data_IF_600329438926
#
_entry.id   IF_600329438926
#
_cell.length_a   1.000
_cell.length_b   1.000
_cell.length_c   1.000
_cell.angle_alpha   90.00
_cell.angle_beta   90.00
_cell.angle_gamma   90.00
#
_symmetry.space_group_name_H-M   'P 1'
#
loop_
_entity.id
_entity.type
_entity.pdbx_description
1 polymer ?
#
# COMPACT_ATOMS: atom_id res chain seq x y z
N UNK A 1 -20.98 2.84 -12.28
CA UNK A 1 -20.09 2.17 -11.46
C UNK A 1 -18.68 3.30 -11.43
N UNK A 2 -18.71 3.83 -12.89
CA UNK A 2 -17.58 5.07 -12.75
C UNK A 2 -18.56 6.54 -11.94
N UNK A 3 -19.59 6.45 -11.90
CA UNK A 3 -20.13 7.55 -10.84
C UNK A 3 -19.72 7.20 -8.62
N UNK A 4 -19.82 6.24 -8.47
CA UNK A 4 -19.34 5.63 -7.55
C UNK A 4 -17.61 5.67 -7.05
N UNK A 5 -16.89 5.42 -7.94
CA UNK A 5 -15.45 5.92 -7.70
C UNK A 5 -15.21 7.38 -7.77
N UNK A 6 -15.95 7.74 -8.84
CA UNK A 6 -16.30 9.54 -8.51
C UNK A 6 -16.87 10.35 -7.02
N UNK A 7 -17.36 9.88 -6.66
CA UNK A 7 -18.05 9.85 -5.04
C UNK A 7 -17.02 9.36 -3.92
N UNK A 8 -16.46 8.38 -4.62
CA UNK A 8 -15.53 7.70 -2.74
C UNK A 8 -14.43 7.30 -3.06
N UNK A 9 -13.43 8.29 -3.27
CA UNK A 9 -11.68 8.29 -3.51
C UNK A 9 -10.96 7.44 -2.74
N UNK A 10 -11.70 7.18 -1.32
CA UNK A 10 -11.05 5.67 -0.88
C UNK A 10 -11.38 4.37 -1.96
N UNK A 11 -12.22 4.60 -2.20
CA UNK A 11 -12.53 3.39 -3.17
C UNK A 11 -12.04 2.99 -4.65
N UNK A 12 -11.46 4.34 -4.57
CA UNK A 12 -10.91 4.90 -5.73
C UNK A 12 -9.40 4.41 -5.60
N UNK A 13 -8.90 4.75 -4.53
CA UNK A 13 -7.40 4.57 -4.32
C UNK A 13 -7.09 2.67 -3.80
N UNK A 14 -8.35 2.18 -3.24
CA UNK A 14 -8.16 0.91 -3.13
C UNK A 14 -8.22 -0.11 -4.44
N UNK A 15 -8.95 0.42 -5.53
CA UNK A 15 -9.10 -0.30 -6.56
C UNK A 15 -7.93 0.07 -7.72
N UNK A 16 -7.67 1.13 -7.50
CA UNK A 16 -6.52 1.70 -8.24
C UNK A 16 -5.19 0.84 -7.67
N UNK A 17 -5.08 1.25 -6.72
CA UNK A 17 -3.55 0.13 -6.11
C UNK A 17 -3.76 -1.34 -6.19
N UNK A 18 -4.79 -1.85 -5.76
CA UNK A 18 -5.00 -3.21 -6.02
C UNK A 18 -5.08 -3.70 -7.34
N UNK A 19 -5.87 -3.05 -8.02
CA UNK A 19 -5.81 -3.88 -9.35
C UNK A 19 -4.53 -3.66 -9.90
N UNK A 20 -3.54 -2.60 -9.72
CA UNK A 20 -1.84 -1.89 -10.63
C UNK A 20 -0.73 -3.25 -9.95
N UNK A 21 -1.03 -3.44 -8.59
CA UNK A 21 -0.24 -4.39 -7.98
C UNK A 21 -0.58 -6.10 -8.40
N UNK A 22 -2.34 -6.16 -8.29
CA UNK A 22 -2.88 -7.72 -9.17
C UNK A 22 -1.90 -7.92 -10.96
N UNK A 23 -2.05 -6.78 -11.02
CA UNK A 23 -1.62 -6.63 -12.52
C UNK A 23 -0.25 -7.41 -12.67
N UNK A 24 0.53 -6.22 -11.89
CA UNK A 24 2.03 -6.46 -11.95
C UNK A 24 2.56 -7.50 -11.03
N UNK A 25 1.79 -8.26 -10.31
CA UNK A 25 2.61 -9.54 -9.71
C UNK A 25 1.95 -10.70 -10.12
N UNK A 26 0.52 -10.73 -11.05
CA UNK A 26 0.17 -11.94 -11.52
C UNK A 26 1.23 -12.68 -12.47
N UNK A 27 1.82 -11.81 -13.60
CA UNK A 27 2.76 -11.90 -14.61
C UNK A 27 4.19 -12.93 -13.77
N UNK A 28 3.84 -12.64 -12.77
CA UNK A 28 5.25 -13.66 -11.59
C UNK A 28 5.09 -14.63 -11.70
N UNK A 29 3.72 -14.65 -10.52
CA UNK A 29 2.96 -16.01 -10.24
C UNK A 29 3.29 -16.84 -11.98
N UNK A 30 2.58 -16.35 -12.91
CA UNK A 30 2.56 -17.34 -13.73
C UNK A 30 3.96 -17.82 -14.50
N UNK A 31 5.30 -16.81 -14.08
CA UNK A 31 6.32 -17.40 -14.63
C UNK A 31 6.97 -18.53 -13.74
N UNK A 32 6.58 -18.37 -12.44
CA UNK A 32 7.50 -18.84 -11.40
C UNK A 32 6.54 -20.51 -11.64
N UNK A 33 5.41 -20.39 -11.30
CA UNK A 33 5.13 -21.92 -11.61
C UNK A 33 5.65 -22.44 -12.90
N UNK A 34 5.61 -21.91 -13.92
CA UNK A 34 6.32 -22.05 -15.66
C UNK A 34 8.14 -22.67 -15.26
N UNK A 35 8.51 -21.90 -14.29
CA UNK A 35 9.91 -22.38 -14.41
C UNK A 35 9.86 -23.46 -12.89
N UNK A 36 8.84 -23.78 -12.67
CA UNK A 36 8.94 -25.24 -11.09
C UNK A 36 9.40 -24.61 -9.98
N UNK A 37 9.19 -23.13 -10.00
CA UNK A 37 9.09 -22.59 -8.65
C UNK A 37 7.92 -22.75 -7.73
N UNK A 38 7.76 -23.96 -7.26
CA UNK A 38 6.08 -23.78 -6.98
C UNK A 38 5.53 -23.18 -6.10
N UNK A 39 6.46 -23.01 -4.64
CA UNK A 39 6.21 -22.80 -3.25
C UNK A 39 6.55 -21.32 -3.47
N UNK A 40 7.01 -20.12 -4.48
CA UNK A 40 7.74 -18.83 -4.49
C UNK A 40 6.01 -18.46 -5.36
N UNK A 41 5.80 -19.34 -6.23
CA UNK A 41 4.19 -18.87 -7.19
C UNK A 41 3.26 -19.32 -6.70
N UNK A 42 3.13 -19.70 -5.71
CA UNK A 42 2.03 -19.85 -4.62
C UNK A 42 1.92 -18.89 -3.57
N UNK A 43 3.03 -18.04 -3.28
CA UNK A 43 2.93 -17.12 -2.34
C UNK A 43 2.46 -15.78 -3.23
N UNK A 44 2.98 -15.26 -4.24
CA UNK A 44 2.66 -14.50 -5.22
C UNK A 44 1.11 -14.59 -5.37
N UNK A 45 0.55 -15.77 -6.29
CA UNK A 45 -1.07 -15.98 -6.50
C UNK A 45 -1.38 -15.89 -5.09
N UNK A 46 -1.43 -16.21 -3.74
CA UNK A 46 -2.07 -16.07 -2.47
C UNK A 46 -2.18 -14.03 -2.07
N UNK A 47 -1.11 -13.48 -2.73
CA UNK A 47 -0.98 -12.36 -2.87
C UNK A 47 -2.24 -11.62 -3.41
N UNK A 48 -1.49 -12.04 -4.78
CA UNK A 48 -2.68 -11.40 -5.54
C UNK A 48 -4.69 -12.06 -5.43
N UNK A 49 -4.43 -12.92 -5.01
CA UNK A 49 -5.88 -13.56 -4.07
C UNK A 49 -6.56 -12.71 -3.59
N UNK A 50 -5.28 -12.24 -2.26
CA UNK A 50 -5.56 -11.66 -1.17
C UNK A 50 -5.65 -9.70 -1.54
N UNK A 51 -5.22 -9.28 -2.34
CA UNK A 51 -5.45 -8.53 -3.09
C UNK A 51 -6.89 -8.00 -3.52
N UNK A 52 -7.27 -9.41 -4.53
CA UNK A 52 -8.83 -9.38 -5.32
C UNK A 52 -9.58 -9.26 -4.16
N UNK A 53 -9.33 -9.98 -3.25
CA UNK A 53 -10.52 -10.38 -2.43
C UNK A 53 -10.77 -9.14 -1.89
N UNK A 54 -9.71 -8.49 -1.19
CA UNK A 54 -9.80 -7.32 -0.53
C UNK A 54 -10.78 -6.18 -1.08
N UNK A 55 -10.63 -6.10 -2.15
CA UNK A 55 -11.07 -5.47 -3.10
C UNK A 55 -12.41 -5.68 -3.52
N UNK A 56 -12.76 -7.09 -4.20
CA UNK A 56 -14.08 -7.25 -4.01
C UNK A 56 -14.98 -6.80 -2.56
N UNK A 57 -14.35 -7.31 -1.27
CA UNK A 57 -15.00 -7.10 -0.07
C UNK A 57 -14.97 -5.22 0.20
N UNK A 58 -13.95 -4.48 0.25
CA UNK A 58 -14.50 -2.75 -0.15
C UNK A 58 -15.39 -2.68 -0.99
N UNK A 59 -15.80 -3.15 -2.73
CA UNK A 59 -16.85 -3.07 -3.18
C UNK A 59 -18.26 -3.37 -2.88
N UNK A 60 -18.47 -4.36 -2.04
CA UNK A 60 -19.62 -5.17 -1.50
C UNK A 60 -19.95 -4.24 -0.17
N UNK A 61 -18.79 -4.42 0.66
CA UNK A 61 -19.33 -3.74 2.51
C UNK A 61 -19.88 -2.49 2.29
N UNK A 62 -19.17 -1.80 1.36
CA UNK A 62 -18.57 -0.40 1.49
C UNK A 62 -18.34 0.53 2.63
N UNK A 63 -17.57 -0.64 2.94
CA UNK A 63 -16.90 0.02 4.29
C UNK A 63 -15.67 0.34 4.10
N UNK A 64 -14.69 1.40 3.17
CA UNK A 64 -13.74 1.73 2.84
C UNK A 64 -12.93 1.32 4.05
N UNK A 65 -12.88 1.93 5.68
CA UNK A 65 -11.87 1.92 6.38
C UNK A 65 -11.40 0.62 6.95
N UNK A 66 -12.23 -0.22 7.39
CA UNK A 66 -11.56 -1.39 7.48
C UNK A 66 -11.08 -2.06 5.78
N UNK A 67 -11.41 -2.01 4.99
CA UNK A 67 -11.04 -2.79 3.36
C UNK A 67 -9.71 -1.97 3.58
N UNK A 68 -9.26 -0.80 3.74
CA UNK A 68 -7.99 -0.13 3.43
C UNK A 68 -6.95 -0.72 4.52
N UNK A 69 -7.39 -0.82 6.13
CA UNK A 69 -6.54 -1.39 7.02
C UNK A 69 -5.94 -2.98 6.90
N UNK A 70 -7.23 -3.99 6.17
CA UNK A 70 -7.22 -5.19 5.73
C UNK A 70 -5.94 -4.99 4.57
N UNK A 71 -6.17 -3.94 3.35
CA UNK A 71 -4.74 -4.27 2.35
C UNK A 71 -3.36 -3.81 3.02
N UNK A 72 -3.25 -2.64 3.65
CA UNK A 72 -2.10 -2.34 4.35
C UNK A 72 -1.64 -3.30 4.75
N UNK A 73 -2.29 -4.17 5.91
CA UNK A 73 -1.86 -5.44 6.58
C UNK A 73 -1.61 -6.71 5.13
N UNK A 74 -1.94 -7.04 4.83
CA UNK A 74 -2.15 -8.06 3.83
C UNK A 74 -0.38 -7.63 2.52
N UNK A 75 -0.71 -6.53 2.49
CA UNK A 75 0.54 -6.15 1.58
C UNK A 75 1.66 -5.65 2.04
N UNK A 76 1.76 -5.19 3.53
CA UNK A 76 2.81 -5.28 4.38
C UNK A 76 3.16 -6.90 4.88
N UNK A 77 2.27 -7.42 5.21
CA UNK A 77 2.81 -9.42 4.98
C UNK A 77 3.23 -9.75 3.54
N UNK A 78 2.75 -9.68 2.44
CA UNK A 78 3.01 -10.16 1.25
C UNK A 78 4.34 -9.45 1.35
N UNK A 79 5.07 -8.09 1.23
CA UNK A 79 6.04 -7.83 0.73
C UNK A 79 7.46 -8.14 1.79
N UNK A 80 6.73 -8.28 2.96
CA UNK A 80 7.71 -8.86 4.05
C UNK A 80 8.20 -10.50 3.44
N UNK A 81 7.18 -11.19 3.30
CA UNK A 81 7.25 -12.74 2.85
C UNK A 81 8.45 -12.65 1.58
N UNK A 82 8.10 -11.89 0.93
CA UNK A 82 8.59 -11.92 -0.64
C UNK A 82 10.11 -11.39 -0.48
N UNK A 83 10.56 -10.38 0.54
CA UNK A 83 11.83 -9.82 0.43
C UNK A 83 12.24 -10.45 1.25
N UNK A 84 11.64 -11.43 2.17
CA UNK A 84 12.78 -12.80 3.33
C UNK A 84 12.60 -13.46 2.40
N UNK A 85 12.01 -13.70 1.08
CA UNK A 85 12.13 -15.39 0.23
C UNK A 85 12.77 -14.93 -0.99
N UNK A 86 12.45 -13.60 -1.72
CA UNK A 86 13.68 -13.18 -2.85
C UNK A 86 14.69 -12.67 -2.97
N UNK A 87 15.02 -11.70 -1.07
CA UNK A 87 15.92 -11.18 -1.16
C UNK A 87 15.72 -9.98 -1.54
N UNK A 88 16.83 -9.73 -2.38
CA UNK A 88 16.94 -7.85 -3.17
C UNK A 88 15.79 -7.89 -3.57
N UNK A 89 15.55 -8.50 -4.60
CA UNK A 89 14.17 -8.48 -5.71
C UNK A 89 13.32 -7.96 -4.89
N UNK A 90 12.81 -8.15 -3.15
CA UNK A 90 11.81 -7.68 -2.98
C UNK A 90 11.57 -6.46 -2.51
N UNK A 91 12.63 -5.58 -2.06
CA UNK A 91 13.02 -3.98 -1.72
C UNK A 91 12.65 -3.13 -2.63
N UNK A 92 12.02 -3.48 -4.05
CA UNK A 92 11.59 -2.81 -4.63
C UNK A 92 10.00 -2.29 -4.42
N UNK A 93 9.32 -3.44 -3.92
CA UNK A 93 8.11 -3.67 -3.12
C UNK A 93 8.00 -2.72 -2.12
N UNK A 94 9.13 -3.01 -0.78
CA UNK A 94 9.41 -2.16 -0.10
C UNK A 94 8.71 -0.64 -0.03
N UNK A 95 9.31 0.10 -0.76
CA UNK A 95 8.94 1.61 -1.09
C UNK A 95 7.62 1.69 -1.57
N UNK A 96 7.08 0.47 -2.26
CA UNK A 96 5.65 0.54 -3.00
C UNK A 96 4.58 0.52 -1.77
N UNK A 97 5.13 -0.55 -0.91
CA UNK A 97 4.48 -1.22 -0.10
C UNK A 97 4.31 -0.30 1.05
N UNK A 98 5.41 0.86 1.06
CA UNK A 98 5.90 2.05 2.53
C UNK A 98 4.52 3.42 1.91
N UNK A 99 4.57 3.45 0.81
CA UNK A 99 3.72 4.61 0.10
C UNK A 99 2.14 4.17 -0.01
N UNK A 100 2.01 3.30 -0.05
CA UNK A 100 0.74 2.88 -0.23
C UNK A 100 -0.16 2.57 1.02
N UNK A 101 0.53 2.14 2.29
CA UNK A 101 0.20 2.05 3.52
C UNK A 101 -0.48 3.63 3.95
N UNK A 102 0.20 4.74 3.94
CA UNK A 102 -0.32 6.08 3.62
C UNK A 102 -1.47 6.56 3.10
N UNK A 103 -2.11 5.99 2.00
CA UNK A 103 -2.95 5.92 1.22
C UNK A 103 -4.34 5.04 1.82
N UNK A 104 -3.67 3.74 2.55
CA UNK A 104 -4.88 2.98 2.48
C UNK A 104 -5.59 2.91 4.17
N UNK A 105 -4.30 3.38 5.00
CA UNK A 105 -4.87 3.60 6.57
C UNK A 105 -4.76 4.40 7.39
N UNK A 106 -5.31 4.49 8.04
CA UNK A 106 -5.06 6.00 9.37
C UNK A 106 -3.24 5.94 9.40
N UNK A 107 -2.68 6.64 9.38
CA UNK A 107 -1.53 7.51 9.63
C UNK A 107 -0.95 6.99 10.54
N UNK A 108 -1.57 6.71 12.18
CA UNK A 108 -0.65 6.44 13.10
C UNK A 108 -0.67 4.69 12.45
N UNK A 109 -1.54 3.81 11.79
CA UNK A 109 -1.46 2.58 12.08
C UNK A 109 -0.79 2.05 10.48
N UNK A 110 -0.51 2.82 9.40
CA UNK A 110 0.60 3.52 8.37
C UNK A 110 2.03 3.59 8.84
N UNK A 111 2.30 4.41 9.94
CA UNK A 111 3.77 4.47 10.19
C UNK A 111 3.83 3.22 11.09
N UNK A 112 3.29 2.48 11.73
CA UNK A 112 3.51 1.52 12.88
C UNK A 112 4.15 0.10 11.38
N UNK A 113 3.04 0.23 10.56
CA UNK A 113 3.17 -1.30 9.54
C UNK A 113 4.46 -0.97 8.74
N UNK A 114 4.98 0.70 8.50
CA UNK A 114 6.02 0.97 7.87
C UNK A 114 7.42 0.59 8.62
N UNK A 115 7.09 0.90 9.88
CA UNK A 115 8.43 0.68 10.81
C UNK A 115 8.55 -0.65 10.81
N UNK A 116 7.81 -1.78 11.13
CA UNK A 116 7.41 -2.62 11.26
C UNK A 116 8.29 -3.69 10.06
N UNK A 117 7.98 -2.88 8.53
CA UNK A 117 7.92 -3.97 7.83
C UNK A 117 9.64 -3.62 7.48
N UNK A 118 10.08 -2.11 7.75
CA UNK A 118 11.65 -1.77 7.11
C UNK A 118 12.20 -2.69 8.18
N UNK A 119 12.10 -2.33 9.42
CA UNK A 119 13.04 -3.60 10.48
C UNK A 119 12.90 -4.91 10.62
N UNK A 120 12.28 -5.72 10.12
CA UNK A 120 11.78 -6.68 9.24
C UNK A 120 12.62 -7.20 8.17
N UNK A 121 13.15 -6.14 7.49
CA UNK A 121 14.01 -6.23 6.39
C UNK A 121 15.10 -5.86 6.60
N UNK A 122 15.38 -5.21 7.22
CA UNK A 122 16.92 -4.49 7.69
C UNK A 122 17.55 -5.31 8.76
N UNK A 123 16.66 -6.31 9.54
CA UNK A 123 17.29 -7.00 10.16
C UNK A 123 18.02 -8.29 9.27
N UNK A 124 17.55 -8.64 8.19
CA UNK A 124 17.49 -9.90 7.71
C UNK A 124 18.59 -9.71 7.01
N UNK A 125 19.89 -10.15 7.08
CA UNK A 125 21.36 -9.57 6.54
C UNK A 125 21.48 -10.39 4.74
N UNK A 126 20.74 -11.47 4.84
CA UNK A 126 20.55 -12.38 3.17
C UNK A 126 20.09 -11.21 2.26
N UNK A 127 19.37 -10.40 2.35
CA UNK A 127 18.70 -9.00 1.45
C UNK A 127 19.79 -8.10 0.73
N UNK A 128 20.80 -8.20 1.65
CA UNK A 128 21.70 -6.93 1.44
C UNK A 128 23.01 -7.32 1.14
N UNK A 129 23.85 -7.13 0.06
CA UNK A 129 25.52 -7.78 -0.13
C UNK A 129 25.96 -6.92 0.60
N UNK A 130 26.09 -5.52 1.33
CA UNK A 130 27.23 -5.03 1.61
C UNK A 130 26.15 -3.99 2.53
N UNK A 131 26.73 -3.51 3.89
CA UNK A 131 26.64 -2.40 4.62
C UNK A 131 26.26 -1.26 3.80
N UNK A 132 26.74 -0.81 3.16
CA UNK A 132 26.84 0.21 2.70
C UNK A 132 25.36 0.76 1.79
N UNK A 133 24.89 -0.75 1.35
CA UNK A 133 23.64 -0.90 0.71
C UNK A 133 22.40 -0.61 1.52
N UNK A 134 22.61 -1.69 2.96
CA UNK A 134 21.60 -0.97 4.02
C UNK A 134 21.76 -0.09 4.69
N UNK A 135 22.73 0.79 4.49
CA UNK A 135 22.58 2.20 5.10
C UNK A 135 21.74 3.07 3.92
N UNK A 136 22.39 2.72 2.54
CA UNK A 136 21.65 3.37 1.25
C UNK A 136 20.03 2.99 1.58
N UNK A 137 19.97 1.79 1.49
CA UNK A 137 18.31 1.62 1.76
C UNK A 137 17.97 2.37 2.71
N UNK A 138 17.94 2.42 3.93
CA UNK A 138 17.06 3.06 5.28
C UNK A 138 17.49 4.48 4.97
N UNK A 139 18.41 4.85 4.50
CA UNK A 139 18.71 6.43 4.14
C UNK A 139 17.02 6.51 2.89
N UNK A 140 17.19 6.03 1.91
CA UNK A 140 16.50 6.28 0.80
C UNK A 140 14.84 5.79 1.37
N UNK A 141 14.87 4.87 1.96
CA UNK A 141 13.03 4.38 2.84
C UNK A 141 12.56 5.61 3.71
N UNK A 142 13.58 5.75 4.75
CA UNK A 142 13.11 6.51 5.38
C UNK A 142 13.18 8.23 4.89
N UNK A 143 13.49 8.48 3.53
CA UNK A 143 13.19 10.16 2.95
C UNK A 143 11.92 9.30 2.47
N UNK A 144 11.76 8.71 1.38
CA UNK A 144 10.51 8.51 0.75
C UNK A 144 9.27 8.17 1.95
N UNK A 145 9.29 7.56 3.02
CA UNK A 145 8.15 7.63 4.40
C UNK A 145 8.29 8.82 4.48
N UNK A 146 9.11 9.39 4.90
CA UNK A 146 8.51 10.99 5.71
C UNK A 146 8.22 11.79 4.60
N UNK A 147 8.82 11.89 3.18
CA UNK A 147 7.95 12.44 2.32
C UNK A 147 5.98 11.97 1.69
N UNK A 148 6.06 10.99 2.18
CA UNK A 148 4.94 10.44 1.96
C UNK A 148 3.63 10.43 2.83
N UNK A 149 4.54 10.55 4.58
CA UNK A 149 3.81 11.01 5.49
C UNK A 149 3.46 12.63 5.41
N UNK A 150 4.51 13.47 5.49
CA UNK A 150 4.13 14.67 5.16
C UNK A 150 3.05 14.95 3.98
N UNK A 151 3.16 14.64 2.45
CA UNK A 151 2.19 14.59 1.42
C UNK A 151 0.50 14.15 1.89
N UNK A 152 0.62 12.76 2.37
CA UNK A 152 -0.59 12.55 2.83
C UNK A 152 -0.88 13.43 4.03
N UNK A 153 -0.31 14.28 5.04
CA UNK A 153 -0.77 14.98 6.15
C UNK A 153 -1.68 16.04 5.61
N UNK A 154 -0.79 16.65 4.53
CA UNK A 154 -0.91 17.74 3.54
C UNK A 154 -2.74 17.24 2.60
N UNK A 155 -2.30 16.45 2.36
CA UNK A 155 -3.62 15.99 1.52
C UNK A 155 -4.69 15.69 2.58
N UNK A 156 -4.81 14.81 3.57
CA UNK A 156 -5.83 15.26 4.51
C UNK A 156 -6.13 16.28 4.89
N UNK A 157 -5.49 17.11 5.56
CA UNK A 157 -6.17 18.71 5.80
C UNK A 157 -6.59 19.46 4.98
N UNK A 158 -5.87 19.93 3.21
CA UNK A 158 -6.77 20.03 2.26
C UNK A 158 -7.40 19.83 1.84
N UNK A 159 -8.15 18.29 2.21
CA UNK A 159 -9.52 17.84 2.00
C UNK A 159 -10.92 18.39 2.81
N UNK A 160 -10.18 18.18 4.04
CA UNK A 160 -10.88 19.38 5.04
C UNK A 160 -11.76 20.40 4.70
N UNK A 161 -10.66 20.77 4.51
CA UNK A 161 -10.73 22.74 3.96
C UNK A 161 -11.85 22.85 2.66
N UNK A 162 -11.59 21.69 1.78
CA UNK A 162 -12.24 21.51 0.78
C UNK A 162 -14.00 21.20 0.73
N UNK A 163 -13.84 20.08 2.12
CA UNK A 163 -15.35 20.12 2.16
C UNK A 163 -16.04 21.19 3.23
N UNK A 164 -15.22 21.54 3.76
CA UNK A 164 -16.22 22.64 4.47
C UNK A 164 -16.70 24.04 3.64
N UNK A 165 -15.47 23.78 2.45
CA UNK A 165 -15.52 25.70 1.37
C UNK A 165 -17.17 24.81 0.93
N UNK A 166 -17.40 23.31 0.46
CA UNK A 166 -18.08 22.49 -0.51
C UNK A 166 -19.47 23.01 0.67
N UNK A 167 -19.22 22.77 1.53
CA UNK A 167 -20.62 22.15 2.57
C UNK A 167 -21.24 23.50 2.58
N UNK A 168 -20.18 24.51 3.14
CA UNK A 168 -21.24 26.19 3.64
C UNK A 168 -21.01 27.37 1.91
N UNK A 169 -21.90 28.04 1.86
CA UNK A 169 -21.65 29.12 1.30
C UNK A 169 -20.77 29.84 1.89
N UNK A 170 -20.32 30.56 0.74
CA UNK A 170 -18.76 31.53 1.44
C UNK A 170 -19.68 32.77 1.49
N UNK A 171 -20.73 33.46 1.21
CA UNK A 171 -21.05 34.61 1.10
C UNK A 171 -22.46 34.59 2.68
N UNK A 172 -23.13 33.56 2.90
CA UNK A 172 -23.95 33.61 4.06
C UNK A 172 -23.28 32.42 5.09
N UNK A 173 -22.24 31.84 5.19
CA UNK A 173 -22.23 30.76 5.89
C UNK A 173 -23.31 29.74 6.29
N UNK A 174 -24.60 30.01 4.95
CA UNK A 174 -25.26 28.51 5.09
C UNK A 174 -24.84 27.52 5.39
N UNK A 175 -25.47 26.53 5.74
CA UNK A 175 -25.17 24.90 4.88
C UNK A 175 -25.92 25.07 3.73
N UNK A 176 -25.58 23.88 2.40
CA UNK A 176 -25.93 23.25 1.95
C UNK A 176 -26.81 22.23 1.80
#
# INVERSE_FOLDING_TARGET
MLERLKGDFDLAIITFFGGYSALGIFPFAVYRFAAGEYLLGMVDALIVVSILGNMAYAWISGNMRRAGLLMACFNTLGCAAITLMFGHHGLFWVFVVVVTNFFLATRRFAVALNVVLVLSVATHQAVFDSRLELISFLVTITLVGVCTFLFAKRTATQREQLEVLASRDPLTNAGN
#
